data_IF_540699583903
#
_entry.id   IF_540699583903
#
_cell.length_a   1.000
_cell.length_b   1.000
_cell.length_c   1.000
_cell.angle_alpha   90.00
_cell.angle_beta   90.00
_cell.angle_gamma   90.00
#
_symmetry.space_group_name_H-M   'P 1'
#
loop_
_entity.id
_entity.type
_entity.pdbx_description
1 polymer ?
#
# COMPACT_ATOMS: atom_id res chain seq x y z
N UNK A 1 34.64 -9.43 -8.07
CA UNK A 1 32.84 -9.99 -7.73
C UNK A 1 32.11 -9.30 -7.75
N UNK A 2 30.71 -9.75 -7.63
CA UNK A 2 29.77 -8.28 -7.46
C UNK A 2 29.78 -7.48 -6.06
N UNK A 3 29.97 -6.29 -6.46
CA UNK A 3 29.79 -5.40 -4.98
C UNK A 3 28.17 -5.15 -4.98
N UNK A 4 28.11 -4.43 -5.76
CA UNK A 4 25.98 -3.90 -5.51
C UNK A 4 25.44 -4.39 -6.96
N UNK A 5 24.19 -4.77 -5.96
CA UNK A 5 22.68 -4.89 -7.38
C UNK A 5 21.93 -3.82 -7.29
N UNK A 6 21.26 -3.15 -8.04
CA UNK A 6 20.23 -2.19 -8.37
C UNK A 6 19.31 -2.68 -8.94
N UNK A 7 18.18 -2.97 -7.90
CA UNK A 7 17.15 -3.27 -8.15
C UNK A 7 16.16 -1.85 -8.59
N UNK A 8 15.55 -2.16 -9.81
CA UNK A 8 14.86 -1.03 -10.43
C UNK A 8 13.55 -2.10 -10.90
N UNK A 9 12.13 -1.21 -9.98
CA UNK A 9 11.00 -1.83 -10.23
C UNK A 9 10.91 -1.00 -11.29
N UNK A 10 9.66 -1.87 -12.72
CA UNK A 10 9.02 -0.99 -13.64
C UNK A 10 7.65 -1.74 -13.97
N UNK A 11 7.30 -0.38 -14.80
CA UNK A 11 5.37 -0.43 -14.93
C UNK A 11 5.34 0.51 -15.98
N UNK A 12 5.43 0.51 -17.37
CA UNK A 12 5.38 1.16 -18.38
C UNK A 12 6.58 2.42 -18.02
N UNK A 13 7.78 2.14 -18.14
CA UNK A 13 9.26 2.63 -17.85
C UNK A 13 10.00 2.74 -19.42
N UNK A 14 9.59 2.03 -20.42
CA UNK A 14 10.43 1.90 -21.57
C UNK A 14 11.33 2.61 -22.12
N UNK A 15 10.69 4.26 -21.86
CA UNK A 15 11.69 4.90 -22.44
C UNK A 15 12.67 5.41 -21.57
N UNK A 16 13.09 4.65 -20.59
CA UNK A 16 13.85 4.89 -19.28
C UNK A 16 14.90 4.53 -19.18
N UNK A 17 13.85 3.06 -19.18
CA UNK A 17 15.83 1.58 -19.38
C UNK A 17 16.65 2.11 -19.80
N UNK A 18 16.89 2.32 -21.01
CA UNK A 18 18.72 2.63 -21.53
C UNK A 18 19.06 3.48 -20.92
N UNK A 19 18.39 4.98 -20.73
CA UNK A 19 19.14 6.27 -19.79
C UNK A 19 19.35 5.49 -18.34
N UNK A 20 18.59 4.57 -17.79
CA UNK A 20 18.78 4.23 -16.26
C UNK A 20 20.18 3.36 -16.13
N UNK A 21 20.52 2.56 -17.34
CA UNK A 21 21.46 1.86 -17.40
C UNK A 21 22.82 2.64 -17.56
N UNK A 22 22.92 3.40 -18.69
CA UNK A 22 23.88 4.91 -18.83
C UNK A 22 24.35 5.68 -17.66
N UNK A 23 23.01 6.21 -16.98
CA UNK A 23 23.64 6.74 -15.40
C UNK A 23 24.20 5.65 -14.64
N UNK A 24 23.54 5.09 -14.07
CA UNK A 24 24.31 3.89 -13.28
C UNK A 24 25.62 3.56 -13.89
N UNK A 25 26.27 3.27 -15.20
CA UNK A 25 27.28 2.92 -15.40
C UNK A 25 28.32 4.41 -15.33
N UNK A 26 27.90 5.37 -15.46
CA UNK A 26 29.07 6.57 -15.21
C UNK A 26 28.71 6.74 -14.28
N UNK A 27 27.25 6.41 -12.99
CA UNK A 27 28.00 6.88 -11.44
C UNK A 27 28.31 5.82 -10.94
N UNK A 28 28.79 4.46 -11.25
CA UNK A 28 29.10 2.99 -10.16
C UNK A 28 30.44 2.44 -11.08
N UNK A 29 31.17 3.71 -11.97
CA UNK A 29 32.81 3.80 -12.31
C UNK A 29 33.69 3.20 -11.30
N UNK A 30 34.21 2.09 -11.36
CA UNK A 30 34.93 1.24 -10.36
C UNK A 30 34.28 0.26 -9.14
N UNK A 31 32.92 0.13 -9.68
CA UNK A 31 32.12 -1.04 -8.78
C UNK A 31 31.90 -2.21 -9.86
N UNK A 32 32.45 -3.53 -9.54
CA UNK A 32 31.28 -4.43 -10.09
C UNK A 32 29.70 -4.61 -9.30
N UNK A 33 28.98 -3.99 -10.27
CA UNK A 33 27.58 -4.12 -10.50
C UNK A 33 26.80 -4.54 -11.28
N UNK A 34 25.09 -4.92 -11.04
CA UNK A 34 24.28 -5.16 -11.94
C UNK A 34 23.42 -4.67 -11.40
N UNK A 35 22.54 -4.47 -12.88
CA UNK A 35 21.03 -4.07 -12.52
C UNK A 35 20.26 -5.22 -12.73
N UNK A 36 18.85 -5.30 -11.84
CA UNK A 36 17.72 -5.87 -11.95
C UNK A 36 16.28 -4.99 -12.05
N UNK A 37 16.19 -5.23 -13.42
CA UNK A 37 14.83 -4.96 -14.28
C UNK A 37 13.82 -5.81 -13.61
N UNK A 38 12.63 -5.25 -12.52
CA UNK A 38 11.68 -6.42 -12.14
C UNK A 38 10.30 -5.56 -12.72
N UNK A 39 9.72 -6.20 -13.83
CA UNK A 39 8.64 -5.56 -14.89
C UNK A 39 7.55 -6.29 -14.26
N UNK A 40 6.09 -5.70 -13.86
CA UNK A 40 5.33 -5.90 -14.06
C UNK A 40 4.29 -6.04 -15.38
N UNK A 41 4.43 -7.28 -16.14
CA UNK A 41 4.02 -7.18 -17.36
C UNK A 41 3.53 -6.19 -18.20
N UNK A 42 4.51 -5.09 -18.60
CA UNK A 42 3.77 -4.17 -18.94
C UNK A 42 3.88 -3.68 -20.36
N UNK A 43 2.47 -3.48 -20.85
CA UNK A 43 1.71 -3.15 -21.85
C UNK A 43 3.03 -2.68 -23.11
N UNK A 44 3.70 -1.64 -22.69
CA UNK A 44 4.40 -0.93 -23.39
C UNK A 44 5.98 -1.72 -24.19
N UNK A 45 5.86 -2.83 -23.65
CA UNK A 45 7.32 -3.51 -24.05
C UNK A 45 8.73 -3.00 -23.45
N UNK A 46 8.24 -2.78 -22.01
CA UNK A 46 9.24 -2.51 -20.91
C UNK A 46 10.62 -3.26 -20.58
N UNK A 47 9.61 -4.71 -20.64
CA UNK A 47 10.80 -5.81 -20.23
C UNK A 47 11.55 -6.38 -21.64
N UNK A 48 10.50 -6.31 -22.95
CA UNK A 48 11.26 -6.87 -23.99
C UNK A 48 12.59 -5.39 -24.34
N UNK A 49 12.70 -3.98 -23.98
CA UNK A 49 13.93 -3.49 -24.28
C UNK A 49 14.87 -3.75 -23.09
N UNK A 50 14.42 -4.08 -21.97
CA UNK A 50 15.78 -4.46 -21.01
C UNK A 50 16.07 -6.01 -21.36
N UNK A 51 15.44 -6.66 -22.52
CA UNK A 51 16.34 -7.79 -22.52
C UNK A 51 17.14 -7.52 -23.60
N UNK A 52 16.97 -7.01 -25.02
CA UNK A 52 17.59 -6.46 -25.71
C UNK A 52 18.77 -5.84 -25.39
N UNK A 53 18.77 -4.73 -24.54
CA UNK A 53 19.77 -4.45 -23.35
C UNK A 53 20.78 -5.61 -22.85
N UNK A 54 20.11 -6.42 -22.20
CA UNK A 54 20.95 -7.97 -21.49
C UNK A 54 21.47 -8.51 -22.86
N UNK A 55 21.17 -8.54 -23.87
CA UNK A 55 22.07 -9.46 -24.83
C UNK A 55 23.48 -8.91 -24.78
N UNK A 56 23.54 -7.09 -24.76
CA UNK A 56 24.74 -6.88 -25.07
C UNK A 56 25.74 -6.05 -23.73
N UNK A 57 24.88 -6.34 -22.63
CA UNK A 57 25.25 -5.49 -21.40
C UNK A 57 24.97 -6.81 -20.49
N UNK A 58 26.15 -7.61 -19.89
CA UNK A 58 25.47 -8.47 -19.28
C UNK A 58 25.52 -8.02 -17.56
N UNK A 59 25.31 -6.86 -17.47
CA UNK A 59 25.21 -5.90 -16.27
C UNK A 59 23.84 -6.29 -16.30
N UNK A 60 23.20 -6.22 -16.75
CA UNK A 60 21.46 -5.92 -17.26
C UNK A 60 20.88 -7.37 -16.83
N UNK A 61 20.06 -7.27 -15.85
CA UNK A 61 18.87 -8.62 -15.88
C UNK A 61 17.50 -8.11 -15.91
N UNK A 62 16.79 -9.28 -15.95
CA UNK A 62 15.46 -8.83 -15.88
C UNK A 62 14.22 -9.97 -15.42
N UNK A 63 13.75 -9.68 -14.62
CA UNK A 63 12.53 -10.66 -13.95
C UNK A 63 11.46 -9.81 -14.52
N UNK A 64 10.39 -10.90 -15.06
CA UNK A 64 9.35 -10.67 -16.12
C UNK A 64 8.26 -11.02 -15.06
N UNK A 65 7.50 -10.41 -14.50
CA UNK A 65 6.82 -10.81 -13.51
C UNK A 65 5.01 -10.90 -14.27
N UNK A 66 3.96 -12.25 -14.53
CA UNK A 66 3.07 -12.68 -15.27
C UNK A 66 2.12 -13.05 -13.87
N UNK A 67 0.81 -12.22 -14.38
CA UNK A 67 -0.27 -12.21 -13.91
C UNK A 67 -0.38 -12.18 -11.95
N UNK A 68 0.80 -11.28 -11.51
CA UNK A 68 1.34 -10.61 -10.27
C UNK A 68 1.96 -8.97 -10.35
N UNK A 69 1.23 -8.25 -9.79
CA UNK A 69 1.43 -6.75 -10.07
C UNK A 69 2.08 -6.44 -8.31
N UNK A 70 2.64 -5.18 -8.36
CA UNK A 70 3.07 -4.37 -7.22
C UNK A 70 4.16 -4.38 -6.79
N UNK A 71 4.80 -2.67 -6.56
CA UNK A 71 6.35 -1.74 -6.08
C UNK A 71 6.68 -3.03 -4.94
N UNK A 72 6.55 -3.31 -3.97
CA UNK A 72 6.96 -3.82 -2.66
C UNK A 72 7.34 -5.19 -3.24
N UNK A 73 6.53 -5.68 -3.62
CA UNK A 73 6.72 -7.18 -4.05
C UNK A 73 7.74 -7.55 -5.33
N UNK A 74 8.23 -6.66 -6.43
CA UNK A 74 8.67 -6.45 -7.14
C UNK A 74 10.01 -6.22 -6.66
N UNK A 75 10.18 -5.52 -5.72
CA UNK A 75 11.70 -5.12 -4.81
C UNK A 75 12.11 -6.16 -4.47
N UNK A 76 11.02 -6.95 -3.52
CA UNK A 76 11.60 -8.15 -2.52
C UNK A 76 11.79 -9.16 -4.11
N UNK A 77 11.61 -9.68 -4.56
CA UNK A 77 11.82 -10.48 -5.92
C UNK A 77 12.86 -10.11 -6.74
N UNK A 78 13.34 -9.03 -6.79
CA UNK A 78 15.22 -8.44 -7.36
C UNK A 78 15.52 -8.70 -6.68
N UNK A 79 15.50 -8.15 -5.48
CA UNK A 79 16.65 -8.47 -4.35
C UNK A 79 16.79 -9.59 -4.00
N UNK A 80 15.79 -10.51 -3.76
CA UNK A 80 16.42 -11.54 -3.87
C UNK A 80 16.89 -12.74 -4.71
N UNK A 81 16.90 -12.27 -6.22
CA UNK A 81 17.86 -12.75 -7.25
C UNK A 81 18.83 -12.38 -7.46
N UNK A 82 19.65 -11.24 -7.13
CA UNK A 82 20.78 -11.45 -6.95
C UNK A 82 22.24 -11.81 -5.92
N UNK A 83 23.32 -11.89 -6.00
CA UNK A 83 24.34 -12.53 -5.65
C UNK A 83 25.31 -11.37 -4.88
N UNK A 84 24.63 -9.98 -5.01
CA UNK A 84 25.97 -8.98 -4.32
C UNK A 84 25.40 -8.89 -2.93
N UNK A 85 26.29 -8.61 -2.53
CA UNK A 85 26.65 -8.87 -1.09
C UNK A 85 25.33 -7.19 -0.71
N UNK A 86 24.95 -6.20 -1.31
CA UNK A 86 24.78 -4.78 -1.54
C UNK A 86 23.76 -5.08 -1.77
N UNK A 87 22.33 -4.72 -1.84
CA UNK A 87 21.49 -4.22 -2.62
C UNK A 87 21.03 -2.62 -2.52
N UNK A 88 20.74 -2.07 -3.93
CA UNK A 88 19.82 -0.99 -3.65
C UNK A 88 18.64 -1.03 -4.50
N UNK A 89 17.70 0.10 -3.78
CA UNK A 89 16.34 -0.30 -4.49
C UNK A 89 16.48 1.45 -5.33
N UNK A 90 15.84 1.60 -6.75
CA UNK A 90 15.60 3.30 -7.08
C UNK A 90 14.92 2.38 -8.08
N UNK A 91 13.57 4.17 -7.91
CA UNK A 91 12.61 4.02 -9.41
C UNK A 91 13.27 4.24 -10.39
N UNK A 92 12.99 3.77 -11.24
CA UNK A 92 12.86 3.59 -12.96
C UNK A 92 12.52 5.05 -13.65
N UNK A 93 12.09 5.78 -13.15
CA UNK A 93 11.28 7.44 -13.56
C UNK A 93 12.78 8.64 -13.28
N UNK A 94 14.11 7.95 -13.29
CA UNK A 94 14.77 9.45 -13.19
C UNK A 94 14.99 10.54 -11.84
N UNK A 95 14.17 10.03 -11.29
CA UNK A 95 14.08 10.95 -10.01
C UNK A 95 14.70 10.68 -9.15
N UNK A 96 15.48 9.84 -8.49
CA UNK A 96 16.61 9.73 -7.82
C UNK A 96 17.55 9.68 -8.45
N UNK A 97 18.97 10.18 -7.74
CA UNK A 97 19.88 10.66 -7.96
C UNK A 97 21.15 9.52 -7.73
N UNK A 98 21.16 8.92 -9.16
CA UNK A 98 21.64 7.57 -9.20
C UNK A 98 23.10 7.62 -8.55
N UNK A 99 24.18 9.34 -8.42
CA UNK A 99 25.32 9.52 -8.35
C UNK A 99 25.67 9.07 -6.55
N UNK A 100 24.11 8.92 -5.75
CA UNK A 100 24.46 8.87 -4.15
C UNK A 100 24.54 7.35 -4.44
N UNK A 101 24.08 6.29 -5.04
CA UNK A 101 24.91 4.78 -5.16
C UNK A 101 25.93 4.49 -4.62
N UNK A 102 27.34 4.87 -5.18
CA UNK A 102 28.69 4.48 -4.47
C UNK A 102 28.88 5.11 -3.51
N UNK A 103 27.78 6.31 -2.75
CA UNK A 103 28.04 6.48 -1.36
C UNK A 103 27.41 5.84 -0.27
N UNK A 104 26.34 5.45 -0.63
CA UNK A 104 25.68 4.27 -0.02
C UNK A 104 26.28 3.13 -0.06
N UNK A 105 26.98 2.71 -1.22
CA UNK A 105 27.81 0.82 -0.77
C UNK A 105 29.17 1.10 -0.71
N UNK A 106 29.72 2.49 -0.27
CA UNK A 106 30.70 2.56 0.40
C UNK A 106 30.51 3.11 1.93
N UNK A 107 29.17 3.41 2.71
CA UNK A 107 29.27 3.65 3.58
C UNK A 107 28.40 2.03 4.63
N UNK A 108 28.12 1.30 3.54
CA UNK A 108 27.82 -0.05 4.10
C UNK A 108 28.97 -0.79 3.45
N UNK A 109 29.93 -0.80 3.45
CA UNK A 109 31.17 -1.54 2.94
C UNK A 109 32.28 -1.09 4.09
N UNK A 110 32.12 0.30 4.40
CA UNK A 110 33.15 0.35 5.39
C UNK A 110 33.21 0.48 7.17
N UNK A 111 31.12 0.63 7.28
CA UNK A 111 30.67 0.11 8.64
C UNK A 111 30.20 -1.27 8.96
N UNK A 112 31.00 -2.51 9.29
CA UNK A 112 30.15 -3.70 9.13
C UNK A 112 28.86 -3.41 10.24
N UNK A 113 28.38 -2.50 10.91
CA UNK A 113 27.57 -2.17 11.78
C UNK A 113 26.31 -1.58 11.51
N UNK A 114 26.59 -0.80 10.27
CA UNK A 114 25.64 -0.32 9.45
C UNK A 114 24.39 -2.04 8.67
N UNK A 115 23.32 -1.31 8.59
CA UNK A 115 22.68 -2.08 7.67
C UNK A 115 21.77 -1.50 7.37
N UNK A 116 21.50 -0.31 6.81
CA UNK A 116 20.96 0.34 5.78
C UNK A 116 21.75 1.64 5.28
N UNK A 117 21.48 2.36 4.47
CA UNK A 117 21.83 3.84 3.75
C UNK A 117 20.76 4.06 3.14
N UNK A 118 20.17 4.81 3.17
CA UNK A 118 18.68 5.68 2.91
C UNK A 118 19.00 7.26 2.11
N UNK A 119 18.97 7.40 0.95
CA UNK A 119 18.57 8.78 0.07
C UNK A 119 17.12 9.01 0.78
N UNK A 120 17.57 10.42 1.51
CA UNK A 120 16.66 11.32 2.29
C UNK A 120 16.59 12.56 1.82
N UNK A 121 15.29 13.38 1.49
CA UNK A 121 15.15 14.33 1.24
C UNK A 121 14.76 14.83 2.55
N UNK A 122 15.14 14.86 3.48
CA UNK A 122 14.50 15.68 4.65
C UNK A 122 15.42 15.96 5.16
N UNK A 123 16.84 15.71 5.33
CA UNK A 123 18.34 15.76 5.87
C UNK A 123 18.55 16.79 5.97
N UNK A 124 19.70 17.76 6.25
CA UNK A 124 20.58 18.65 5.92
C UNK A 124 21.21 18.17 4.44
N UNK A 125 21.16 19.08 3.47
CA UNK A 125 21.39 18.89 2.29
C UNK A 125 20.28 18.73 1.27
N UNK A 126 19.65 17.88 1.92
CA UNK A 126 17.77 17.32 0.70
C UNK A 126 17.55 18.30 0.32
N UNK A 127 16.72 17.74 -0.64
CA UNK A 127 15.73 18.99 -0.98
C UNK A 127 14.31 18.14 -1.84
N UNK A 128 13.66 18.94 -2.25
CA UNK A 128 12.46 18.00 -3.05
C UNK A 128 12.30 19.26 -4.44
N UNK A 129 12.97 19.70 -5.07
CA UNK A 129 13.28 19.94 -6.04
C UNK A 129 11.78 21.26 -6.12
N UNK A 130 11.44 21.73 -6.91
CA UNK A 130 10.34 23.01 -7.21
C UNK A 130 8.72 22.25 -6.41
N UNK A 131 8.79 21.78 -5.47
CA UNK A 131 7.69 21.37 -4.87
C UNK A 131 7.05 22.02 -4.12
N UNK A 132 5.63 22.03 -4.32
CA UNK A 132 4.53 22.94 -4.36
C UNK A 132 4.62 22.44 -2.13
N UNK A 133 4.45 24.13 -1.75
CA UNK A 133 4.56 24.21 -0.08
C UNK A 133 3.69 23.14 0.57
N UNK A 134 2.25 22.95 -0.13
CA UNK A 134 1.34 22.41 0.30
C UNK A 134 1.78 20.77 0.77
N UNK A 135 2.50 19.99 -0.45
CA UNK A 135 3.00 18.63 -0.40
C UNK A 135 4.19 18.51 1.06
N UNK A 136 5.07 19.19 1.22
CA UNK A 136 5.76 19.26 2.24
C UNK A 136 5.58 19.31 3.87
N UNK A 137 4.57 19.63 3.77
CA UNK A 137 3.40 20.09 5.03
C UNK A 137 2.61 17.81 5.67
N UNK A 138 2.34 17.94 4.66
CA UNK A 138 1.51 16.24 4.00
C UNK A 138 2.09 15.47 4.80
N UNK A 139 4.25 15.63 3.83
CA UNK A 139 4.68 14.81 4.44
C UNK A 139 5.67 14.98 5.50
N UNK A 140 5.77 15.89 6.37
CA UNK A 140 5.85 16.13 7.65
C UNK A 140 4.75 15.42 8.29
N UNK A 141 3.52 15.80 8.10
CA UNK A 141 2.55 14.56 9.11
C UNK A 141 2.52 13.05 8.93
N UNK A 142 3.21 12.87 7.76
CA UNK A 142 3.28 11.09 7.92
C UNK A 142 4.37 10.78 8.27
N UNK A 143 5.82 11.53 8.12
CA UNK A 143 7.04 11.12 9.14
C UNK A 143 6.86 11.23 10.45
N UNK A 144 6.02 12.39 10.84
CA UNK A 144 5.21 12.16 12.35
C UNK A 144 4.76 10.94 12.81
N UNK A 145 3.62 10.55 12.00
CA UNK A 145 2.67 9.20 12.14
C UNK A 145 3.72 7.75 11.87
N UNK A 146 4.56 7.36 11.32
CA UNK A 146 5.45 6.71 10.94
C UNK A 146 6.67 6.52 11.83
N UNK A 147 7.29 7.47 12.27
CA UNK A 147 8.09 7.90 13.86
C UNK A 147 7.76 7.16 14.83
N UNK A 148 6.14 7.58 15.24
CA UNK A 148 5.57 6.88 15.85
C UNK A 148 5.21 4.96 15.66
N UNK A 149 5.02 4.54 14.68
CA UNK A 149 5.00 3.07 14.16
C UNK A 149 6.06 2.77 14.34
N UNK A 150 7.77 3.47 13.75
CA UNK A 150 8.58 2.52 13.58
C UNK A 150 9.42 2.45 14.98
N UNK A 151 8.83 3.25 15.94
CA UNK A 151 9.94 3.81 17.25
C UNK A 151 11.04 4.19 17.00
N UNK A 152 11.49 4.54 15.57
CA UNK A 152 12.90 5.01 15.22
C UNK A 152 12.62 6.52 14.68
N UNK A 153 13.66 7.36 14.86
CA UNK A 153 13.61 8.82 13.96
C UNK A 153 14.24 8.72 12.87
N UNK A 154 13.24 8.34 11.87
CA UNK A 154 13.48 8.08 10.50
C UNK A 154 13.22 9.93 9.43
N UNK A 155 14.16 10.41 8.88
CA UNK A 155 14.00 11.58 8.53
C UNK A 155 12.47 11.27 7.06
N UNK A 156 13.05 10.62 6.71
CA UNK A 156 12.22 10.03 5.21
C UNK A 156 12.21 8.27 5.31
N UNK A 157 10.88 8.53 6.04
CA UNK A 157 10.51 6.54 5.91
C UNK A 157 9.99 5.84 4.73
N UNK A 158 9.40 7.01 3.72
CA UNK A 158 8.84 6.82 2.63
C UNK A 158 9.65 7.06 1.09
N UNK A 159 11.21 6.71 1.40
CA UNK A 159 11.91 6.71 0.21
C UNK A 159 12.14 5.72 -0.62
N UNK A 160 11.55 5.89 -1.94
CA UNK A 160 11.70 4.67 -2.81
C UNK A 160 13.29 4.11 -2.71
N UNK A 161 14.55 4.75 -2.34
CA UNK A 161 15.95 4.97 -2.53
C UNK A 161 17.07 4.71 -1.78
N UNK A 162 17.37 3.65 -1.39
CA UNK A 162 18.19 3.12 -0.09
C UNK A 162 18.91 1.84 -0.64
N UNK A 163 20.20 1.36 0.06
CA UNK A 163 20.62 0.81 -0.19
C UNK A 163 20.77 -0.58 1.19
N UNK A 164 20.69 -1.92 1.02
CA UNK A 164 20.75 -3.01 2.23
C UNK A 164 21.61 -3.75 2.07
N UNK A 165 22.30 -4.15 2.92
CA UNK A 165 23.11 -5.55 3.16
C UNK A 165 22.45 -7.01 2.81
N UNK A 166 22.97 -7.97 1.57
CA UNK A 166 21.59 -8.75 1.32
C UNK A 166 21.33 -9.75 2.21
N UNK A 167 22.36 -9.65 3.28
CA UNK A 167 22.01 -10.90 4.12
C UNK A 167 20.99 -10.35 5.44
N UNK A 168 20.68 -9.37 5.40
CA UNK A 168 20.06 -8.48 6.16
C UNK A 168 18.47 -8.50 5.91
N UNK A 169 18.58 -8.22 4.71
CA UNK A 169 17.41 -8.35 4.00
C UNK A 169 17.25 -9.61 3.88
N UNK A 170 17.68 -10.75 3.56
CA UNK A 170 17.14 -12.26 3.40
C UNK A 170 16.65 -12.76 4.79
N UNK A 171 17.02 -12.11 5.84
CA UNK A 171 16.74 -12.57 6.98
C UNK A 171 15.41 -11.93 7.27
N UNK A 172 14.97 -10.74 6.99
CA UNK A 172 13.78 -9.60 7.26
C UNK A 172 12.38 -10.45 5.89
N UNK A 173 13.15 -11.24 4.57
CA UNK A 173 11.93 -11.03 3.69
C UNK A 173 11.26 -12.46 4.48
N UNK A 174 10.91 -13.68 5.06
CA UNK A 174 9.75 -14.33 5.42
C UNK A 174 8.42 -13.20 6.08
N UNK A 175 9.47 -12.22 6.73
CA UNK A 175 7.97 -11.12 7.79
C UNK A 175 8.20 -9.94 6.93
N UNK A 176 8.25 -9.76 5.69
CA UNK A 176 7.93 -8.75 4.77
C UNK A 176 6.41 -8.52 4.53
N UNK A 177 5.54 -7.81 4.28
CA UNK A 177 3.89 -8.17 4.00
C UNK A 177 3.79 -7.99 2.60
N UNK A 178 4.75 -6.90 1.96
CA UNK A 178 4.80 -7.14 0.61
C UNK A 178 3.39 -6.46 -0.17
N UNK A 179 2.20 -5.42 0.90
CA UNK A 179 1.73 -4.74 0.66
C UNK A 179 1.92 -3.57 0.24
N UNK A 180 1.36 -2.83 -0.62
CA UNK A 180 1.62 -1.40 -1.29
C UNK A 180 3.11 -1.14 -1.77
N UNK A 181 3.44 -0.08 -1.47
CA UNK A 181 4.34 0.55 -2.18
C UNK A 181 5.76 1.44 -1.30
N UNK A 182 5.66 0.88 -0.11
CA UNK A 182 6.69 1.25 0.93
C UNK A 182 7.25 0.47 0.99
N UNK A 183 7.98 -0.31 0.37
CA UNK A 183 9.39 -1.33 1.18
C UNK A 183 10.10 -1.09 1.86
N UNK A 184 10.81 0.35 1.94
CA UNK A 184 11.53 0.64 2.91
C UNK A 184 10.71 0.91 4.64
N UNK A 185 9.71 1.66 4.57
CA UNK A 185 8.62 1.49 6.20
C UNK A 185 8.50 -0.16 6.17
N UNK A 186 8.49 -0.94 5.19
CA UNK A 186 8.16 -2.43 5.64
C UNK A 186 9.48 -3.14 6.13
N UNK A 187 10.55 -2.85 5.64
CA UNK A 187 12.14 -3.27 6.19
C UNK A 187 11.95 -2.83 7.27
N UNK A 188 12.24 -1.40 7.62
CA UNK A 188 12.34 -1.00 8.54
C UNK A 188 11.43 -1.91 10.24
N UNK A 189 10.36 -2.15 9.77
CA UNK A 189 9.60 -2.30 10.59
C UNK A 189 9.44 -3.64 11.37
N UNK A 190 9.51 -4.85 9.69
CA UNK A 190 9.65 -5.73 10.38
C UNK A 190 10.83 -7.28 11.17
N UNK A 191 12.14 -5.96 11.01
CA UNK A 191 13.23 -6.25 11.82
C UNK A 191 12.66 -6.07 13.75
N UNK A 192 12.89 -7.61 13.90
CA UNK A 192 12.97 -7.63 15.71
C UNK A 192 14.23 -6.73 16.67
N UNK A 193 15.18 -6.31 15.74
CA UNK A 193 15.71 -5.47 16.35
C UNK A 193 16.16 -3.81 15.85
N UNK A 194 16.37 -2.95 16.39
CA UNK A 194 16.48 -1.61 15.75
C UNK A 194 17.41 -1.98 14.64
N UNK A 195 17.03 -1.35 13.23
CA UNK A 195 18.31 -1.46 12.27
C UNK A 195 18.91 -0.09 12.40
N UNK A 196 20.70 -0.21 12.31
CA UNK A 196 20.91 1.01 12.43
C UNK A 196 21.25 1.28 10.23
N UNK A 197 21.24 2.69 10.25
CA UNK A 197 20.99 3.30 9.04
C UNK A 197 21.40 4.59 9.03
N UNK A 198 22.18 4.32 7.68
CA UNK A 198 22.65 6.66 7.89
C UNK A 198 21.32 7.01 6.58
N UNK A 199 21.55 8.27 6.81
CA UNK A 199 20.73 8.93 5.58
C UNK A 199 21.94 9.94 5.41
N UNK A 200 21.73 9.74 3.60
CA UNK A 200 22.42 10.78 2.90
C UNK A 200 21.63 11.17 2.20
N UNK A 201 22.42 12.83 2.40
CA UNK A 201 21.13 14.15 1.32
C UNK A 201 21.33 13.66 0.23
N UNK A 202 20.05 13.95 -0.74
CA UNK A 202 19.97 14.42 -1.57
C UNK A 202 18.37 15.14 -2.56
N UNK A 203 18.28 15.60 -3.68
CA UNK A 203 17.62 16.13 -4.11
C UNK A 203 16.60 15.62 -4.74
N UNK A 204 15.22 15.47 -5.01
CA UNK A 204 14.75 14.79 -5.78
C UNK A 204 13.85 15.33 -6.64
N UNK A 205 14.57 14.91 -8.32
CA UNK A 205 14.62 15.27 -9.42
C UNK A 205 12.82 15.09 -9.98
N UNK A 206 12.35 16.28 -10.79
CA UNK A 206 11.23 16.40 -11.47
C UNK A 206 11.21 15.03 -12.46
N UNK A 207 10.10 14.60 -12.81
CA UNK A 207 10.15 13.80 -13.60
C UNK A 207 10.48 13.96 -14.94
N UNK A 208 11.32 13.65 -15.52
CA UNK A 208 11.37 13.62 -16.96
C UNK A 208 10.19 13.47 -18.08
N UNK A 209 9.75 12.15 -17.87
CA UNK A 209 8.56 12.01 -18.89
C UNK A 209 7.26 10.66 -17.89
N UNK A 210 6.02 11.22 -18.60
CA UNK A 210 4.89 10.07 -17.73
C UNK A 210 4.22 10.96 -16.76
N UNK A 211 3.12 10.32 -16.85
CA UNK A 211 1.75 10.81 -15.64
C UNK A 211 2.07 10.25 -14.37
N UNK A 212 1.59 11.50 -13.52
CA UNK A 212 1.75 11.62 -11.91
C UNK A 212 0.39 10.71 -11.53
N UNK A 213 0.59 9.57 -11.12
CA UNK A 213 -0.84 8.96 -10.33
C UNK A 213 -0.81 9.15 -8.69
N UNK A 214 0.02 10.52 -8.23
CA UNK A 214 0.06 9.95 -6.67
C UNK A 214 -0.27 11.53 -6.02
N UNK A 215 -1.50 11.60 -5.74
CA UNK A 215 -2.18 12.20 -4.89
C UNK A 215 -3.14 12.10 -4.01
N UNK A 216 -3.74 11.06 -4.10
CA UNK A 216 -4.86 10.48 -2.88
C UNK A 216 -5.12 8.92 -2.55
N UNK A 217 -4.64 8.46 -3.00
CA UNK A 217 -4.52 6.55 -3.05
C UNK A 217 -3.31 6.26 -2.28
N UNK A 218 -2.07 7.20 -2.52
CA UNK A 218 -1.20 6.95 -1.56
C UNK A 218 -1.53 7.66 -0.10
N UNK A 219 -2.20 8.45 -0.34
CA UNK A 219 -2.32 8.81 1.67
C UNK A 219 -2.97 7.57 2.36
N UNK A 220 -3.75 7.09 1.52
CA UNK A 220 -5.14 5.84 1.76
C UNK A 220 -3.84 4.48 2.01
N UNK A 221 -3.55 4.24 1.23
CA UNK A 221 -2.67 3.08 1.22
C UNK A 221 -1.85 2.97 2.21
N UNK A 222 -1.14 4.54 2.88
CA UNK A 222 -0.20 4.92 3.78
C UNK A 222 -0.88 4.01 4.94
N UNK A 223 -2.33 5.13 5.18
CA UNK A 223 -2.40 4.89 6.71
C UNK A 223 -3.05 3.23 6.53
N UNK A 224 -3.54 2.53 5.40
CA UNK A 224 -3.81 1.24 5.07
C UNK A 224 -2.11 0.16 5.78
N UNK A 225 -1.05 0.63 5.52
CA UNK A 225 0.14 0.03 5.44
C UNK A 225 0.63 0.39 6.83
N UNK A 226 0.12 1.50 7.72
CA UNK A 226 0.73 1.51 9.13
C UNK A 226 -0.74 0.60 9.81
N UNK A 227 -1.96 0.74 9.89
CA UNK A 227 -2.84 -0.02 10.39
C UNK A 227 -2.59 -1.89 10.37
N UNK A 228 -2.05 -2.17 8.96
CA UNK A 228 -1.98 -3.75 8.71
C UNK A 228 -1.06 -4.01 10.01
N UNK A 229 -0.50 -3.18 9.80
CA UNK A 229 1.41 -3.33 10.48
C UNK A 229 0.69 -3.49 11.85
N UNK A 230 0.24 -2.38 12.48
CA UNK A 230 -0.06 -2.26 13.97
C UNK A 230 -1.04 -3.07 14.65
N UNK A 231 -2.02 -3.52 13.76
CA UNK A 231 -3.38 -4.55 14.02
C UNK A 231 -3.70 -5.38 12.82
N UNK A 232 -3.32 -5.27 11.29
CA UNK A 232 -3.82 -6.56 10.26
C UNK A 232 -3.64 -7.90 10.89
N UNK A 233 -2.89 -7.81 11.79
CA UNK A 233 -2.90 -9.48 12.59
C UNK A 233 -3.95 -9.99 13.31
N UNK A 234 -4.29 -8.72 13.79
CA UNK A 234 -6.24 -8.90 14.98
C UNK A 234 -7.46 -8.92 14.03
N UNK A 235 -6.82 -7.61 13.41
CA UNK A 235 -8.06 -7.04 12.74
C UNK A 235 -7.51 -6.60 11.10
N UNK A 236 -8.44 -7.28 10.31
CA UNK A 236 -7.46 -7.67 8.73
C UNK A 236 -8.15 -6.27 8.11
N UNK A 237 -7.30 -5.34 7.27
CA UNK A 237 -7.54 -4.09 6.52
C UNK A 237 -8.88 -3.61 6.29
N UNK A 238 -9.20 -4.61 5.40
CA UNK A 238 -10.77 -5.06 4.34
C UNK A 238 -11.70 -4.66 5.38
N UNK A 239 -11.79 -5.38 6.31
CA UNK A 239 -12.91 -5.42 7.91
C UNK A 239 -12.62 -4.25 8.35
N UNK A 240 -11.22 -3.30 8.23
CA UNK A 240 -11.67 -1.88 9.02
C UNK A 240 -12.11 -1.31 7.83
N UNK A 241 -11.41 -1.41 6.48
CA UNK A 241 -12.62 -0.50 5.77
C UNK A 241 -13.74 -0.21 5.61
N UNK A 242 -13.97 -1.73 5.74
CA UNK A 242 -15.48 -2.10 5.59
C UNK A 242 -16.33 -1.35 6.91
N UNK A 243 -15.80 -1.25 8.06
CA UNK A 243 -16.33 -1.18 9.06
C UNK A 243 -16.75 0.56 9.27
N UNK A 244 -15.62 0.95 8.53
CA UNK A 244 -15.31 2.60 8.91
C UNK A 244 -16.74 3.12 7.43
N UNK A 245 -16.49 2.71 6.58
CA UNK A 245 -17.38 2.52 5.45
C UNK A 245 -18.93 2.46 5.93
N UNK A 246 -19.23 1.41 6.72
CA UNK A 246 -20.35 1.36 7.44
C UNK A 246 -20.54 1.72 8.68
N UNK A 247 -19.84 2.48 9.04
CA UNK A 247 -20.35 3.38 10.29
C UNK A 247 -20.69 4.69 9.20
N UNK A 248 -20.01 5.41 8.08
CA UNK A 248 -20.61 6.02 7.27
C UNK A 248 -21.63 5.91 7.12
N UNK A 249 -22.05 4.69 6.20
CA UNK A 249 -23.37 4.71 6.14
C UNK A 249 -24.14 4.53 6.87
N UNK A 250 -23.68 4.52 8.68
CA UNK A 250 -25.32 4.99 9.66
C UNK A 250 -25.32 6.63 9.34
N UNK A 251 -24.54 6.84 9.55
CA UNK A 251 -24.58 8.28 9.19
C UNK A 251 -25.54 9.23 7.86
N UNK A 252 -25.21 8.01 6.70
CA UNK A 252 -26.16 8.60 5.74
C UNK A 252 -27.53 8.28 5.83
N UNK A 253 -27.58 6.94 6.87
CA UNK A 253 -29.24 6.19 7.50
C UNK A 253 -29.54 7.51 8.13
N UNK A 254 -29.20 7.79 9.12
CA UNK A 254 -30.05 8.95 9.95
C UNK A 254 -29.87 10.27 9.24
N UNK A 255 -29.45 10.79 8.08
CA UNK A 255 -29.57 12.00 7.72
C UNK A 255 -30.56 11.42 6.83
N UNK A 256 -30.93 10.66 6.21
CA UNK A 256 -32.50 10.24 4.71
C UNK A 256 -33.34 10.07 5.93
N UNK A 257 -33.06 9.09 7.34
CA UNK A 257 -34.08 9.35 8.23
C UNK A 257 -34.96 10.50 8.43
N UNK A 258 -34.13 11.56 8.77
CA UNK A 258 -34.25 12.48 9.38
C UNK A 258 -35.33 13.69 8.08
N UNK A 259 -34.40 13.38 6.52
CA UNK A 259 -35.46 14.10 5.56
C UNK A 259 -36.97 13.79 5.69
N UNK A 260 -36.94 12.24 5.27
CA UNK A 260 -37.83 11.81 4.94
C UNK A 260 -39.02 11.47 6.14
N UNK A 261 -38.85 11.27 7.48
CA UNK A 261 -39.67 11.28 8.88
C UNK A 261 -40.15 12.35 9.13
N UNK A 262 -38.56 13.49 9.52
CA UNK A 262 -38.81 14.85 10.28
C UNK A 262 -39.74 15.76 9.10
N UNK A 263 -38.62 15.93 7.82
CA UNK A 263 -39.23 17.21 7.07
C UNK A 263 -40.18 17.01 5.86
N UNK A 264 -40.17 15.68 5.94
CA UNK A 264 -41.36 15.34 4.59
C UNK A 264 -42.51 14.38 5.52
N UNK A 265 -42.57 14.60 6.56
CA UNK A 265 -43.59 13.76 7.19
C UNK A 265 -43.96 12.64 6.94
N UNK A 266 -43.21 12.02 6.38
CA UNK A 266 -43.70 10.17 5.98
C UNK A 266 -43.42 9.40 7.14
N UNK A 267 -44.31 8.48 7.04
CA UNK A 267 -44.58 7.06 8.12
C UNK A 267 -42.81 6.53 8.97
N UNK A 268 -42.77 6.64 9.58
CA UNK A 268 -41.58 6.28 10.60
C UNK A 268 -41.13 4.96 9.86
N UNK A 269 -41.68 3.57 9.66
CA UNK A 269 -41.49 2.32 8.70
C UNK A 269 -41.39 2.64 7.26
N UNK A 270 -41.60 3.88 7.17
CA UNK A 270 -41.39 4.48 4.98
C UNK A 270 -40.13 4.80 5.33
N UNK A 271 -39.81 5.66 6.45
CA UNK A 271 -38.43 6.22 6.45
C UNK A 271 -37.38 5.45 6.84
N UNK A 272 -37.51 5.01 7.25
CA UNK A 272 -36.73 3.80 7.74
C UNK A 272 -36.09 2.60 6.52
N UNK A 273 -36.97 1.93 6.42
CA UNK A 273 -37.28 1.34 5.01
C UNK A 273 -36.36 2.27 3.90
N UNK A 274 -36.83 3.58 3.21
CA UNK A 274 -35.90 4.04 2.66
C UNK A 274 -34.49 4.53 3.00
N UNK A 275 -34.37 5.21 4.38
CA UNK A 275 -33.35 5.00 4.71
C UNK A 275 -32.49 4.03 4.97
N UNK A 276 -32.86 2.86 5.25
CA UNK A 276 -31.80 1.72 5.39
C UNK A 276 -31.70 1.29 3.55
N UNK A 277 -32.08 1.36 2.15
CA UNK A 277 -32.26 1.58 1.10
C UNK A 277 -30.42 1.71 0.94
N UNK A 278 -30.93 3.39 1.32
CA UNK A 278 -29.92 4.83 0.22
C UNK A 278 -28.68 4.15 1.35
N UNK A 279 -28.41 3.84 2.22
CA UNK A 279 -27.37 3.21 3.12
C UNK A 279 -26.83 2.35 2.63
N UNK A 280 -27.42 1.40 2.45
CA UNK A 280 -26.69 0.15 1.85
C UNK A 280 -26.21 0.06 0.47
N UNK A 281 -27.26 1.18 -0.76
CA UNK A 281 -26.58 2.01 -1.44
C UNK A 281 -25.22 2.27 -1.63
N UNK A 282 -25.21 3.23 -0.61
CA UNK A 282 -24.13 4.12 -0.36
C UNK A 282 -23.15 3.24 0.13
N UNK A 283 -22.96 2.19 1.27
CA UNK A 283 -22.15 1.55 1.33
C UNK A 283 -21.60 0.11 0.29
N UNK A 284 -22.45 0.03 -0.71
CA UNK A 284 -22.23 -0.71 -1.70
C UNK A 284 -21.42 -0.17 -2.73
N UNK A 285 -21.69 1.11 -3.30
CA UNK A 285 -20.49 1.53 -3.91
C UNK A 285 -19.25 1.95 -3.55
N UNK A 286 -19.50 2.53 -2.34
CA UNK A 286 -17.77 3.17 -1.86
C UNK A 286 -17.24 1.96 -1.35
N UNK A 287 -18.29 0.62 -1.44
CA UNK A 287 -16.63 -0.23 -1.19
C UNK A 287 -16.23 -1.12 -2.39
N UNK A 288 -16.94 -1.41 -3.57
CA UNK A 288 -16.49 -1.51 -4.80
C UNK A 288 -15.64 -0.35 -5.52
N UNK A 289 -15.82 1.02 -4.99
CA UNK A 289 -14.73 1.76 -5.24
C UNK A 289 -13.32 1.79 -4.63
N UNK A 290 -13.58 1.18 -3.14
CA UNK A 290 -12.83 1.50 -2.40
C UNK A 290 -12.11 0.07 -1.44
N UNK A 291 -12.72 -0.66 -0.88
CA UNK A 291 -12.16 -1.46 -0.23
C UNK A 291 -12.35 -2.99 -1.04
N UNK A 292 -12.65 -2.96 -2.03
CA UNK A 292 -12.80 -3.99 -2.97
C UNK A 292 -12.15 -3.65 -4.48
N UNK A 293 -11.45 -2.22 -4.54
CA UNK A 293 -11.03 -1.93 -6.10
C UNK A 293 -10.06 -2.96 -6.91
N UNK A 294 -9.17 -3.88 -6.02
CA UNK A 294 -8.64 -4.85 -6.82
C UNK A 294 -9.83 -6.25 -7.67
N UNK A 295 -10.75 -6.49 -6.79
CA UNK A 295 -12.06 -7.07 -8.00
C UNK A 295 -13.23 -5.92 -7.88
N UNK A 296 -13.24 -4.92 -8.22
CA UNK A 296 -14.61 -3.79 -8.75
C UNK A 296 -15.25 -4.48 -9.39
N UNK A 297 -16.69 -4.79 -9.40
CA UNK A 297 -17.48 -4.87 -10.18
C UNK A 297 -17.84 -4.01 -11.20
N UNK A 298 -17.70 -4.32 -12.60
CA UNK A 298 -17.91 -3.42 -13.51
C UNK A 298 -18.98 -4.21 -14.60
N UNK A 299 -19.42 -2.78 -15.13
CA UNK A 299 -20.60 -2.61 -16.15
C UNK A 299 -21.92 -3.13 -15.22
N UNK A 300 -23.14 -3.06 -15.96
CA UNK A 300 -24.41 -3.05 -15.18
C UNK A 300 -25.11 -4.32 -14.35
N UNK A 301 -24.89 -5.14 -15.38
CA UNK A 301 -25.21 -6.05 -14.83
C UNK A 301 -24.84 -6.98 -13.63
N UNK A 302 -23.18 -6.96 -13.59
CA UNK A 302 -22.30 -7.43 -12.83
C UNK A 302 -22.70 -6.20 -11.59
N UNK A 303 -22.52 -4.82 -11.44
CA UNK A 303 -22.91 -4.39 -10.43
C UNK A 303 -24.46 -4.52 -9.66
N UNK A 304 -25.94 -4.27 -10.78
CA UNK A 304 -26.89 -4.72 -10.36
C UNK A 304 -26.83 -6.70 -9.03
N UNK A 305 -26.23 -7.31 -9.88
CA UNK A 305 -25.99 -8.51 -9.59
C UNK A 305 -25.50 -8.36 -8.15
N UNK A 306 -24.60 -7.45 -7.89
CA UNK A 306 -23.40 -7.47 -7.12
C UNK A 306 -24.16 -6.82 -5.97
N UNK A 307 -24.91 -5.39 -6.23
CA UNK A 307 -25.48 -5.01 -4.98
C UNK A 307 -27.37 -5.77 -4.47
N UNK A 308 -27.65 -6.49 -4.98
CA UNK A 308 -28.34 -7.19 -4.50
C UNK A 308 -28.03 -8.10 -3.93
N UNK A 309 -26.90 -8.70 -4.10
CA UNK A 309 -26.00 -9.69 -3.09
C UNK A 309 -25.70 -9.25 -1.94
N UNK A 310 -25.22 -8.15 -2.36
CA UNK A 310 -24.55 -7.29 -0.67
C UNK A 310 -25.68 -7.24 0.70
N UNK A 311 -27.39 -6.37 -0.49
CA UNK A 311 -28.41 -5.99 0.30
C UNK A 311 -28.99 -7.25 0.52
N UNK A 312 -28.86 -8.56 0.30
CA UNK A 312 -29.54 -9.61 0.59
C UNK A 312 -28.51 -10.13 2.15
N UNK A 313 -27.23 -10.26 1.98
CA UNK A 313 -26.21 -10.35 2.82
C UNK A 313 -26.38 -9.51 3.87
N UNK A 314 -26.58 -8.11 3.89
CA UNK A 314 -26.69 -7.18 4.88
C UNK A 314 -27.94 -7.07 5.43
N UNK A 315 -29.40 -7.65 5.11
CA UNK A 315 -30.00 -8.04 6.03
C UNK A 315 -30.04 -9.36 6.55
N UNK A 316 -29.52 -10.47 6.12
CA UNK A 316 -29.15 -11.17 7.23
C UNK A 316 -28.44 -11.16 8.33
N UNK A 317 -27.30 -10.20 7.95
CA UNK A 317 -26.71 -9.50 8.96
C UNK A 317 -27.33 -8.43 10.15
N UNK A 318 -27.95 -7.65 9.55
CA UNK A 318 -28.57 -7.33 10.76
C UNK A 318 -30.04 -7.95 11.76
N UNK A 319 -30.56 -9.18 11.24
CA UNK A 319 -31.37 -10.44 11.45
C UNK A 319 -30.43 -10.58 12.94
N UNK A 320 -29.00 -10.93 12.86
CA UNK A 320 -27.96 -11.42 13.21
C UNK A 320 -27.93 -11.20 14.09
N UNK A 321 -27.20 -8.92 13.85
CA UNK A 321 -27.11 -8.40 14.76
C UNK A 321 -28.29 -8.27 16.39
N UNK A 322 -29.54 -8.31 15.53
CA UNK A 322 -30.47 -8.36 16.28
C UNK A 322 -31.28 -9.29 17.66
N UNK A 323 -30.40 -10.42 16.89
CA UNK A 323 -30.62 -11.58 17.70
C UNK A 323 -29.86 -11.59 18.70
N UNK A 324 -28.76 -11.55 18.35
CA UNK A 324 -27.10 -11.76 19.04
C UNK A 324 -27.47 -10.09 20.24
N UNK A 325 -28.09 -9.30 20.17
CA UNK A 325 -28.30 -7.94 21.05
C UNK A 325 -29.14 -8.76 22.02
N UNK A 326 -30.34 -9.34 21.77
CA UNK A 326 -31.52 -9.34 22.06
C UNK A 326 -31.01 -10.83 23.31
N UNK A 327 -30.70 -11.27 22.75
CA UNK A 327 -30.26 -13.10 23.98
C UNK A 327 -28.93 -12.61 24.58
N UNK A 328 -28.35 -11.43 24.54
CA UNK A 328 -27.15 -10.70 25.61
C UNK A 328 -27.96 -9.73 26.41
N UNK A 329 -29.01 -9.26 26.27
CA UNK A 329 -29.83 -8.39 26.88
C UNK A 329 -30.70 -9.59 28.04
N UNK A 330 -31.70 -10.22 27.34
CA UNK A 330 -32.95 -10.45 27.96
C UNK A 330 -32.38 -11.86 28.90
N UNK A 331 -31.01 -12.98 27.86
CA UNK A 331 -30.65 -14.11 28.79
C UNK A 331 -30.17 -14.07 29.68
N UNK A 332 -28.71 -12.86 29.21
CA UNK A 332 -27.32 -13.24 29.91
C UNK A 332 -28.06 -12.04 31.18
N UNK A 333 -28.60 -11.46 31.09
CA UNK A 333 -29.11 -9.87 31.69
C UNK A 333 -27.44 -9.06 31.48
N UNK A 334 -27.16 -8.78 30.20
CA UNK A 334 -26.17 -7.47 29.92
C UNK A 334 -26.59 -6.44 30.10
N UNK A 335 -25.95 -5.21 30.69
CA UNK A 335 -26.03 -4.01 30.29
C UNK A 335 -26.34 -3.88 28.69
N UNK A 336 -27.25 -3.00 28.57
CA UNK A 336 -28.30 -2.93 27.35
C UNK A 336 -27.25 -2.29 25.98
N UNK A 337 -26.02 -1.42 26.60
CA UNK A 337 -25.07 -0.52 25.45
C UNK A 337 -24.24 -1.48 25.56
N UNK A 338 -23.70 -2.63 25.85
CA UNK A 338 -22.93 -3.61 25.62
C UNK A 338 -23.85 -4.70 24.88
N UNK A 339 -24.57 -5.02 25.01
CA UNK A 339 -25.23 -6.13 23.97
C UNK A 339 -25.29 -5.61 22.79
N UNK A 340 -25.87 -4.22 22.82
CA UNK A 340 -26.43 -4.01 21.02
C UNK A 340 -24.81 -3.47 20.23
N UNK A 341 -23.62 -3.36 21.13
CA UNK A 341 -22.33 -3.15 20.74
C UNK A 341 -21.40 -4.20 20.35
N UNK A 342 -22.21 -5.33 21.35
CA UNK A 342 -21.78 -6.81 20.60
C UNK A 342 -22.49 -7.49 19.36
N UNK A 343 -23.67 -7.37 19.34
CA UNK A 343 -24.56 -7.32 18.45
C UNK A 343 -24.25 -6.20 16.55
N UNK A 344 -24.17 -5.29 16.95
CA UNK A 344 -23.28 -4.44 15.86
C UNK A 344 -21.99 -5.02 15.59
N UNK A 345 -21.10 -5.67 16.47
CA UNK A 345 -19.76 -6.26 15.79
C UNK A 345 -20.04 -7.63 15.07
N UNK A 346 -20.89 -8.07 15.66
CA UNK A 346 -21.14 -9.64 15.05
C UNK A 346 -22.32 -9.33 13.64
N UNK A 347 -23.00 -8.41 13.36
CA UNK A 347 -22.82 -8.50 12.12
C UNK A 347 -22.70 -7.56 11.48
N UNK A 348 -21.61 -6.46 11.61
CA UNK A 348 -20.15 -6.18 10.91
C UNK A 348 -19.41 -7.50 10.48
N UNK A 349 -19.08 -8.03 11.54
CA UNK A 349 -18.39 -9.34 11.14
C UNK A 349 -18.75 -10.26 9.68
N UNK A 350 -20.47 -10.74 10.48
CA UNK A 350 -20.78 -11.33 9.13
C UNK A 350 -21.18 -10.70 7.44
N UNK A 351 -21.66 -9.64 7.91
CA UNK A 351 -21.80 -8.60 6.63
C UNK A 351 -20.49 -8.75 5.62
N UNK A 352 -19.18 -8.24 6.26
CA UNK A 352 -17.82 -8.07 5.87
C UNK A 352 -17.51 -9.84 5.12
N UNK A 353 -17.65 -10.67 6.65
CA UNK A 353 -17.32 -12.33 5.54
C UNK A 353 -18.44 -12.46 4.44
N UNK A 354 -19.31 -11.98 4.74
CA UNK A 354 -20.30 -13.21 3.92
C UNK A 354 -20.24 -12.19 2.31
N UNK A 355 -20.16 -10.62 2.47
CA UNK A 355 -19.83 -10.00 1.28
C UNK A 355 -18.57 -10.20 0.49
N UNK A 356 -17.59 -10.07 1.49
CA UNK A 356 -16.15 -10.61 0.32
C UNK A 356 -16.21 -12.23 -0.07
N UNK A 357 -17.32 -12.91 0.77
CA UNK A 357 -17.43 -14.58 -0.30
C UNK A 357 -18.21 -13.80 -1.59
N UNK A 358 -19.36 -13.62 -1.28
CA UNK A 358 -20.31 -14.04 -2.13
C UNK A 358 -20.87 -12.37 -3.12
N UNK A 359 -20.60 -11.49 -2.78
CA UNK A 359 -20.29 -10.19 -3.41
C UNK A 359 -19.66 -10.04 -4.46
N UNK A 360 -18.20 -9.79 -4.05
CA UNK A 360 -17.14 -9.59 -4.04
C UNK A 360 -15.98 -11.00 -4.61
N UNK A 361 -16.64 -11.95 -3.92
CA UNK A 361 -15.42 -13.08 -4.24
C UNK A 361 -16.42 -13.72 -5.31
N UNK A 362 -16.22 -13.75 -6.54
CA UNK A 362 -16.46 -14.20 -7.45
C UNK A 362 -16.15 -16.13 -7.35
N UNK A 363 -17.42 -16.98 -7.23
CA UNK A 363 -16.86 -18.23 -7.34
C UNK A 363 -16.05 -18.07 -8.61
N UNK A 364 -14.80 -18.84 -7.99
CA UNK A 364 -14.11 -20.02 -8.98
C UNK A 364 -14.08 -21.27 -8.39
#
# INVERSE_FOLDING_TARGET
>A
MLDLAVVVPTFNERGNVATVVARLDSALTGLNWEVVFVDDDSPDGTARVARELALVDPRVRVIQRIGRRGLSTACIEGMCATAAPIVAVMDGDLQHDETLLPRMAAALRDDPALDLAIGSRFVAGGGTGEWDRDRVAKSALATRIAALVLGTRLSDPMSGFFAIRADVLRGLVPKLGGIGFKILLDIMSASTRPLRFVELPYVFRSRAVGESKLDHVVAMEYLIALYDRRLGRIVPVRFAMFSAIGALGAGIHMSVLALFYVAAGLAFLTGQIVATFAAMTFNFFLNNALTYRDRRLRGARALLDGWVAFCLVCSVGAVANVGVAAFLHDVRQGAWAASALLGVLVGAVWNYALSSRFTWGRYR
#
